data_IF_177292550741
#
_entry.id   IF_177292550741
#
_cell.length_a   1.000
_cell.length_b   1.000
_cell.length_c   1.000
_cell.angle_alpha   90.00
_cell.angle_beta   90.00
_cell.angle_gamma   90.00
#
_symmetry.space_group_name_H-M   'P 1'
#
loop_
_entity.id
_entity.type
_entity.pdbx_description
1 polymer ?
#
# COMPACT_ATOMS: atom_id res chain seq x y z
N UNK A 1 3.68 39.64 34.97
CA UNK A 1 3.33 38.89 34.18
C UNK A 1 4.22 38.29 33.12
N UNK A 2 4.62 39.21 32.33
CA UNK A 2 5.76 39.00 30.63
C UNK A 2 6.95 38.24 31.61
N UNK A 3 7.42 38.97 32.11
CA UNK A 3 8.77 37.69 32.48
C UNK A 3 9.07 36.65 33.13
N UNK A 4 7.74 36.43 33.77
CA UNK A 4 8.00 34.78 34.30
C UNK A 4 7.56 33.56 33.41
N UNK A 5 7.00 33.84 32.58
CA UNK A 5 6.27 33.22 31.28
C UNK A 5 7.64 33.29 30.45
N UNK A 6 8.10 34.05 30.30
CA UNK A 6 9.28 33.94 29.24
C UNK A 6 10.34 33.23 29.55
N UNK A 7 10.63 33.42 31.10
CA UNK A 7 11.66 32.89 31.64
C UNK A 7 11.88 31.50 31.91
N UNK A 8 10.20 30.63 31.48
CA UNK A 8 9.47 29.10 31.98
C UNK A 8 9.90 28.35 30.92
N UNK A 9 9.87 29.42 29.15
CA UNK A 9 9.97 29.01 28.04
C UNK A 9 11.33 28.65 27.43
N UNK A 10 12.02 29.52 28.25
CA UNK A 10 13.64 29.60 27.70
C UNK A 10 14.36 28.50 28.31
N UNK A 11 13.92 28.19 30.02
CA UNK A 11 14.38 27.05 30.74
C UNK A 11 14.13 25.67 30.14
N UNK A 12 12.47 26.04 29.10
CA UNK A 12 12.10 25.14 28.80
C UNK A 12 13.27 24.23 27.41
N UNK A 13 13.00 25.50 26.44
CA UNK A 13 14.16 25.31 25.17
C UNK A 13 15.38 25.15 25.69
N UNK A 14 15.96 25.31 26.92
CA UNK A 14 17.48 24.86 27.15
C UNK A 14 17.27 23.66 27.80
N UNK A 15 16.23 22.70 28.35
CA UNK A 15 16.15 21.67 28.69
C UNK A 15 16.18 20.50 28.02
N UNK A 16 15.13 20.64 26.59
CA UNK A 16 14.85 19.58 25.88
C UNK A 16 15.29 19.98 24.50
N UNK A 17 16.06 20.90 24.41
CA UNK A 17 16.03 21.79 22.78
C UNK A 17 17.04 20.83 22.14
N UNK A 18 18.13 20.28 23.08
CA UNK A 18 18.57 19.17 22.24
C UNK A 18 18.48 17.55 22.96
N UNK A 19 17.32 17.47 23.30
CA UNK A 19 16.91 16.02 24.04
C UNK A 19 15.83 15.77 23.96
N UNK A 20 15.52 15.72 22.56
CA UNK A 20 13.68 15.05 21.79
C UNK A 20 13.59 14.11 22.86
N UNK A 21 13.99 12.67 22.90
CA UNK A 21 13.93 11.66 23.52
C UNK A 21 13.41 11.73 25.34
N UNK A 22 14.41 12.95 25.62
CA UNK A 22 14.28 13.39 27.31
C UNK A 22 12.44 14.27 27.38
N UNK A 23 12.43 14.78 26.38
CA UNK A 23 11.05 15.52 25.94
C UNK A 23 10.14 14.66 25.76
N UNK A 24 10.22 13.34 24.92
CA UNK A 24 9.11 12.45 25.06
C UNK A 24 8.76 11.88 26.25
N UNK A 25 9.65 11.39 27.26
CA UNK A 25 10.22 11.12 28.09
C UNK A 25 9.31 12.09 29.66
N UNK A 26 9.55 13.20 29.46
CA UNK A 26 9.40 13.64 30.95
C UNK A 26 8.10 15.06 30.34
N UNK A 27 7.60 15.47 29.15
CA UNK A 27 6.85 16.06 29.07
C UNK A 27 5.24 14.88 28.06
N UNK A 28 5.80 14.11 27.06
CA UNK A 28 5.28 13.56 26.73
C UNK A 28 4.50 12.06 28.03
N UNK A 29 5.06 11.54 28.93
CA UNK A 29 5.38 10.72 29.68
C UNK A 29 5.22 9.39 29.23
N UNK A 30 6.08 9.37 28.13
CA UNK A 30 6.46 7.73 27.65
C UNK A 30 7.77 7.41 27.41
N UNK A 31 8.41 6.40 27.44
CA UNK A 31 9.75 5.88 27.22
C UNK A 31 9.30 6.05 25.41
N UNK A 32 10.83 6.14 25.10
CA UNK A 32 10.98 5.80 23.20
C UNK A 32 11.41 4.54 23.36
N UNK A 33 10.89 3.94 22.50
CA UNK A 33 12.06 2.44 22.22
C UNK A 33 13.54 2.54 21.45
N UNK A 34 14.47 2.38 21.96
CA UNK A 34 15.73 2.61 21.46
C UNK A 34 16.05 2.99 20.20
N UNK A 35 15.39 2.39 18.90
CA UNK A 35 15.26 3.06 17.78
C UNK A 35 14.41 4.05 17.25
N UNK A 36 13.48 4.43 17.99
CA UNK A 36 12.89 5.77 18.14
C UNK A 36 13.78 6.81 18.99
N UNK A 37 14.65 6.69 20.17
CA UNK A 37 15.56 7.79 20.63
C UNK A 37 16.41 7.84 19.83
N UNK A 38 17.13 7.18 19.07
CA UNK A 38 18.61 6.99 17.87
C UNK A 38 17.84 7.87 17.06
N UNK A 39 15.90 7.69 16.51
CA UNK A 39 15.80 8.52 15.43
C UNK A 39 15.77 9.98 15.53
N UNK A 40 15.16 10.32 16.73
CA UNK A 40 14.85 11.58 17.52
C UNK A 40 16.36 12.50 17.60
N UNK A 41 17.56 11.51 18.03
CA UNK A 41 18.81 12.33 18.56
C UNK A 41 19.31 12.48 17.18
N UNK A 42 18.93 12.08 16.00
CA UNK A 42 19.49 12.09 15.03
C UNK A 42 19.16 13.38 14.47
N UNK A 43 17.63 13.97 14.35
CA UNK A 43 17.04 15.24 14.24
C UNK A 43 17.73 16.15 14.81
N UNK A 44 18.15 15.96 16.27
CA UNK A 44 18.82 16.97 17.30
C UNK A 44 20.26 17.29 17.25
N UNK A 45 20.91 15.88 16.20
CA UNK A 45 22.46 16.19 16.30
C UNK A 45 22.67 16.65 14.88
N UNK A 46 22.02 17.32 14.48
CA UNK A 46 21.84 18.13 13.05
C UNK A 46 22.00 17.09 11.72
N UNK A 47 21.10 15.98 11.54
CA UNK A 47 20.94 15.32 10.38
C UNK A 47 19.78 15.84 9.97
N UNK A 48 20.17 15.99 8.42
CA UNK A 48 18.99 16.43 7.90
C UNK A 48 18.20 15.76 6.57
N UNK A 49 18.54 14.96 6.50
CA UNK A 49 18.24 13.98 5.39
C UNK A 49 17.82 12.74 6.02
N UNK A 50 17.09 12.19 6.42
CA UNK A 50 16.51 10.99 7.33
C UNK A 50 15.65 10.45 6.56
N UNK A 51 16.07 8.57 6.46
CA UNK A 51 15.08 7.83 5.76
C UNK A 51 14.60 6.64 6.72
N UNK A 52 13.53 5.79 6.88
CA UNK A 52 13.70 5.06 7.62
C UNK A 52 12.40 3.76 7.03
N UNK A 53 13.21 2.50 6.51
CA UNK A 53 12.39 1.86 6.29
C UNK A 53 11.92 1.04 7.47
N UNK A 54 10.55 0.27 7.22
CA UNK A 54 10.07 -0.37 8.30
C UNK A 54 8.89 -1.66 8.26
N UNK A 55 8.83 -2.36 8.94
CA UNK A 55 8.04 -3.41 9.06
C UNK A 55 6.53 -2.55 9.81
N UNK A 56 5.45 -3.45 9.60
CA UNK A 56 4.06 -2.79 10.21
C UNK A 56 4.54 -2.69 11.67
N UNK A 57 3.27 -1.71 12.39
CA UNK A 57 3.35 -1.62 13.66
C UNK A 57 4.16 -1.10 14.58
N UNK A 58 5.65 -0.61 13.46
CA UNK A 58 7.30 -0.38 14.79
C UNK A 58 6.84 1.21 15.29
N UNK A 59 5.75 1.53 15.41
CA UNK A 59 5.69 2.60 15.93
C UNK A 59 6.04 4.09 15.03
N UNK A 60 6.08 4.06 13.65
CA UNK A 60 6.42 5.25 12.91
C UNK A 60 6.03 6.17 12.95
N UNK A 61 4.37 6.60 12.94
CA UNK A 61 3.66 7.59 12.77
C UNK A 61 3.65 8.06 14.01
N UNK A 62 4.16 7.42 15.31
CA UNK A 62 3.79 7.97 16.72
C UNK A 62 5.67 8.68 17.02
N UNK A 63 6.40 7.63 16.45
CA UNK A 63 7.97 8.96 16.20
C UNK A 63 7.65 9.69 15.45
N UNK A 64 7.42 10.20 14.49
CA UNK A 64 7.34 11.15 13.28
C UNK A 64 6.21 12.12 14.30
N UNK A 65 5.11 12.09 15.08
CA UNK A 65 4.75 12.77 15.64
C UNK A 65 5.04 13.59 16.85
N UNK A 66 6.19 12.70 17.51
CA UNK A 66 7.01 13.23 18.52
C UNK A 66 8.25 14.47 17.77
N UNK A 67 8.66 13.93 16.85
CA UNK A 67 9.71 14.62 16.29
C UNK A 67 9.02 15.86 15.65
N UNK A 68 7.82 15.85 14.89
CA UNK A 68 7.09 17.19 14.71
C UNK A 68 7.02 18.12 15.76
N UNK A 69 6.29 17.47 16.99
CA UNK A 69 6.05 18.16 18.01
C UNK A 69 6.84 18.69 18.55
N UNK A 70 7.79 17.93 19.28
CA UNK A 70 9.18 18.38 19.85
C UNK A 70 10.14 19.47 18.78
N UNK A 71 10.05 19.65 17.36
CA UNK A 71 11.08 20.43 16.14
C UNK A 71 9.84 21.79 16.18
N UNK A 72 8.34 21.59 16.29
CA UNK A 72 7.74 23.10 16.59
C UNK A 72 7.70 23.69 17.56
N UNK A 73 8.14 22.87 19.13
CA UNK A 73 8.27 23.45 20.37
C UNK A 73 9.77 24.37 20.41
N UNK A 74 10.41 23.29 19.41
CA UNK A 74 12.30 24.00 19.55
C UNK A 74 12.47 24.76 18.71
N UNK A 75 12.12 25.26 17.98
CA UNK A 75 12.54 26.19 16.94
C UNK A 75 11.80 27.32 16.53
N UNK A 76 12.01 28.64 16.39
CA UNK A 76 11.35 29.97 15.98
C UNK A 76 12.26 30.71 15.01
N UNK A 77 11.27 30.68 13.95
CA UNK A 77 10.53 30.37 13.33
C UNK A 77 10.56 29.42 12.32
N UNK A 78 9.45 28.71 12.75
CA UNK A 78 9.09 27.36 11.61
C UNK A 78 8.11 26.86 10.81
N UNK A 79 8.21 26.17 10.01
CA UNK A 79 7.02 25.66 9.55
C UNK A 79 7.39 23.96 9.51
N UNK A 80 6.88 23.44 9.68
CA UNK A 80 6.50 21.99 9.46
C UNK A 80 5.26 21.01 8.52
N UNK A 81 5.80 20.64 7.18
CA UNK A 81 5.18 20.02 6.39
C UNK A 81 5.13 18.71 6.44
N UNK A 82 3.92 18.21 6.37
CA UNK A 82 3.85 16.94 6.52
C UNK A 82 2.80 16.25 4.99
N UNK A 83 2.95 15.28 5.13
CA UNK A 83 2.92 14.49 3.37
C UNK A 83 2.37 13.07 3.50
N UNK A 84 1.30 12.47 2.86
CA UNK A 84 1.24 10.98 2.63
C UNK A 84 0.59 10.65 1.21
N UNK A 85 0.71 9.77 0.44
CA UNK A 85 0.19 9.32 -0.95
C UNK A 85 -1.37 9.38 -0.70
N UNK A 86 -2.02 9.27 0.83
CA UNK A 86 -3.50 9.10 0.57
C UNK A 86 -4.01 10.01 1.53
N UNK A 87 -5.30 10.64 1.58
CA UNK A 87 -5.62 11.42 2.39
C UNK A 87 -6.17 10.70 3.69
N UNK A 88 -6.36 9.09 3.72
CA UNK A 88 -6.52 8.75 4.84
C UNK A 88 -5.85 8.22 5.84
N UNK A 89 -4.15 8.30 4.43
CA UNK A 89 -3.21 8.46 5.48
C UNK A 89 -2.86 9.23 6.42
N UNK A 90 -2.79 10.08 5.49
CA UNK A 90 -2.10 11.61 6.27
C UNK A 90 -3.58 12.12 7.35
N UNK A 91 -4.58 12.01 7.07
CA UNK A 91 -5.22 12.72 8.33
C UNK A 91 -5.70 11.67 9.22
N UNK A 92 -6.14 10.61 8.77
CA UNK A 92 -7.02 9.43 9.73
C UNK A 92 -5.73 8.61 10.90
N UNK A 93 -4.48 8.80 10.02
CA UNK A 93 -3.54 7.69 10.88
C UNK A 93 -2.36 8.77 11.27
N UNK A 94 -1.70 9.68 10.63
CA UNK A 94 -0.24 10.41 11.04
C UNK A 94 -0.78 11.56 11.68
N UNK A 95 -1.86 12.84 11.17
CA UNK A 95 -2.24 13.58 11.31
C UNK A 95 -2.98 13.57 13.04
N UNK A 96 -3.96 12.04 12.89
CA UNK A 96 -4.63 11.90 13.64
C UNK A 96 -3.57 11.59 15.09
N UNK A 97 -2.53 10.88 15.09
CA UNK A 97 -1.89 10.41 15.98
C UNK A 97 -0.92 11.90 16.49
N UNK A 98 -0.47 12.90 15.75
CA UNK A 98 -0.27 14.11 16.12
C UNK A 98 -0.78 15.03 16.93
N UNK A 99 -2.25 15.05 16.66
CA UNK A 99 -3.27 15.57 17.46
C UNK A 99 -3.75 14.44 18.76
N UNK A 100 -3.20 13.40 18.96
CA UNK A 100 -3.64 12.65 19.79
C UNK A 100 -2.19 12.89 20.71
N UNK A 101 -1.08 13.54 20.83
CA UNK A 101 -0.16 14.04 21.64
C UNK A 101 -0.26 14.94 21.83
N UNK A 102 -0.62 16.08 20.92
CA UNK A 102 -1.15 17.45 21.52
C UNK A 102 -1.70 17.52 22.78
N UNK A 103 -2.24 16.46 22.47
CA UNK A 103 -4.19 16.36 23.26
C UNK A 103 -3.15 15.54 25.16
N UNK A 104 -1.98 15.43 24.67
CA UNK A 104 -1.39 14.93 26.03
C UNK A 104 -0.28 15.69 26.73
N UNK A 105 -0.17 16.90 26.01
CA UNK A 105 0.69 18.03 26.31
C UNK A 105 0.35 18.75 28.00
N UNK A 106 1.28 19.28 28.38
CA UNK A 106 0.54 19.67 29.81
C UNK A 106 -0.24 20.90 29.20
N UNK A 107 -0.69 21.93 29.79
CA UNK A 107 -2.03 22.60 29.61
C UNK A 107 -1.75 23.93 29.06
N UNK A 108 -0.41 24.31 29.64
CA UNK A 108 0.45 25.32 29.57
C UNK A 108 1.02 25.30 28.05
N UNK A 109 1.37 24.64 27.28
CA UNK A 109 2.04 23.72 25.94
C UNK A 109 0.39 24.06 25.22
N UNK A 110 -0.53 23.08 25.30
CA UNK A 110 -1.71 23.20 24.74
C UNK A 110 -2.48 24.49 24.31
N UNK A 111 -2.11 25.34 25.56
CA UNK A 111 -3.21 26.92 24.88
C UNK A 111 -2.03 27.51 24.32
N UNK A 112 -0.82 27.65 24.06
CA UNK A 112 0.17 28.03 22.90
C UNK A 112 -0.32 27.43 21.30
N UNK A 113 -0.97 26.39 21.08
CA UNK A 113 -1.72 25.75 19.99
C UNK A 113 -3.15 25.46 19.43
N UNK A 114 -3.11 26.49 18.29
CA UNK A 114 -4.51 26.00 17.97
C UNK A 114 -4.67 24.84 16.71
N UNK A 115 -5.29 23.87 17.21
CA UNK A 115 -5.31 22.62 16.30
C UNK A 115 -6.20 22.57 15.36
N UNK A 116 -6.21 22.62 14.24
CA UNK A 116 -7.52 22.74 12.96
C UNK A 116 -7.46 21.35 12.34
N UNK A 117 -8.27 21.41 11.22
CA UNK A 117 -8.72 19.77 10.65
C UNK A 117 -7.28 19.40 10.17
N UNK A 118 -6.85 20.09 9.37
CA UNK A 118 -5.28 20.21 8.23
C UNK A 118 -4.07 20.81 9.14
N UNK A 119 -3.87 21.41 9.80
CA UNK A 119 -3.42 22.65 10.53
C UNK A 119 -2.99 22.85 11.96
N UNK A 120 -1.77 22.95 12.49
CA UNK A 120 -1.57 23.04 13.86
C UNK A 120 -0.67 24.75 14.17
N UNK A 121 -1.40 25.45 14.88
CA UNK A 121 -0.71 26.72 14.55
C UNK A 121 -0.48 27.10 16.03
N UNK A 122 0.90 27.86 15.89
CA UNK A 122 1.11 28.56 17.73
C UNK A 122 0.32 30.02 17.52
N UNK A 123 -0.47 30.05 18.48
CA UNK A 123 -1.27 30.68 18.73
C UNK A 123 -0.82 32.69 18.27
N UNK A 124 -0.28 32.89 18.91
CA UNK A 124 0.40 33.97 18.43
C UNK A 124 0.90 34.78 17.31
N UNK A 125 1.68 33.08 16.67
CA UNK A 125 2.30 33.32 15.15
C UNK A 125 1.91 32.44 14.29
N UNK A 126 0.41 32.36 14.10
CA UNK A 126 -0.08 31.60 13.15
C UNK A 126 0.72 31.69 11.64
N UNK A 127 1.21 32.31 11.16
CA UNK A 127 2.13 32.69 10.10
C UNK A 127 3.16 32.25 9.49
N UNK A 128 4.24 32.25 11.19
CA UNK A 128 5.26 31.40 11.17
C UNK A 128 5.41 30.64 11.77
N UNK A 129 4.74 30.34 12.35
CA UNK A 129 5.32 29.18 12.91
C UNK A 129 3.37 28.12 13.04
N UNK A 130 3.59 26.97 12.47
CA UNK A 130 2.85 25.56 11.48
C UNK A 130 2.92 24.51 11.81
N UNK A 131 2.03 23.09 11.75
CA UNK A 131 2.03 22.10 11.12
C UNK A 131 1.53 22.09 10.03
N UNK A 132 1.47 21.72 9.00
CA UNK A 132 0.47 22.05 8.00
C UNK A 132 0.35 19.79 7.21
N UNK A 133 -0.75 19.50 7.30
CA UNK A 133 -1.15 18.31 6.36
C UNK A 133 -1.62 18.69 4.85
N UNK A 134 0.02 18.03 3.61
CA UNK A 134 -0.95 18.45 2.61
C UNK A 134 -0.48 16.94 1.99
N UNK A 135 -1.86 16.72 1.05
CA UNK A 135 -1.60 15.39 0.35
C UNK A 135 -0.66 15.18 -0.86
N UNK A 136 -0.21 14.65 -1.03
CA UNK A 136 0.70 14.37 -2.22
C UNK A 136 0.35 13.71 -3.28
N UNK A 137 0.00 14.54 -4.60
CA UNK A 137 -0.56 13.63 -5.45
C UNK A 137 0.45 14.08 -6.83
N UNK A 138 0.12 13.40 -7.88
CA UNK A 138 0.93 13.87 -9.18
C UNK A 138 0.55 14.81 -10.14
N UNK A 139 -0.99 15.17 -9.77
CA UNK A 139 -1.72 15.84 -10.30
C UNK A 139 -1.28 17.41 -9.53
N UNK A 140 -1.26 17.54 -8.16
CA UNK A 140 -0.56 18.88 -7.24
C UNK A 140 0.22 18.91 -6.85
N UNK A 141 1.61 18.22 -7.66
CA UNK A 141 2.82 18.33 -7.20
C UNK A 141 3.58 19.41 -6.03
N UNK A 142 2.70 20.61 -6.53
CA UNK A 142 3.45 22.29 -6.53
C UNK A 142 2.78 22.33 -4.47
N UNK A 143 1.81 21.45 -3.82
CA UNK A 143 0.78 21.62 -2.64
C UNK A 143 2.19 21.59 -1.87
N UNK A 144 3.46 20.80 -2.14
CA UNK A 144 4.48 21.33 -0.97
C UNK A 144 5.01 22.32 -1.18
N UNK A 145 5.18 22.67 -2.36
CA UNK A 145 6.07 24.36 -2.77
C UNK A 145 5.73 25.56 -1.94
N UNK A 146 6.81 26.65 -2.08
CA UNK A 146 6.41 27.71 -1.26
C UNK A 146 6.51 27.68 0.21
N UNK A 147 6.97 26.95 0.82
CA UNK A 147 7.15 26.75 1.91
C UNK A 147 9.14 27.22 2.37
N UNK A 148 8.57 28.60 2.55
CA UNK A 148 10.14 29.35 3.58
C UNK A 148 9.90 29.83 5.21
N UNK A 149 10.78 29.61 5.03
CA UNK A 149 10.86 29.54 7.01
C UNK A 149 12.86 29.56 7.38
N UNK A 150 12.72 30.43 8.37
CA UNK A 150 13.88 29.95 8.64
C UNK A 150 14.64 28.11 9.51
N UNK A 151 13.62 27.69 10.04
CA UNK A 151 13.73 26.29 9.93
C UNK A 151 12.12 25.74 9.23
N UNK A 152 12.56 24.63 8.54
CA UNK A 152 11.82 24.09 7.50
C UNK A 152 11.83 22.29 8.14
N UNK A 153 10.77 21.24 8.42
CA UNK A 153 10.65 20.21 8.11
C UNK A 153 10.10 19.65 7.27
N UNK A 154 10.12 18.67 6.54
CA UNK A 154 8.76 17.82 5.65
C UNK A 154 9.32 16.54 5.86
N UNK A 155 7.78 15.73 6.84
CA UNK A 155 7.81 15.08 6.38
C UNK A 155 6.87 13.76 6.20
N UNK A 156 7.46 12.73 5.02
CA UNK A 156 6.75 11.98 4.37
C UNK A 156 6.61 10.57 4.86
N UNK A 157 5.17 10.96 5.11
CA UNK A 157 5.15 9.02 5.50
C UNK A 157 4.51 8.13 4.23
N UNK A 158 5.20 7.04 4.61
CA UNK A 158 5.10 6.48 3.29
C UNK A 158 4.98 7.01 1.60
N UNK A 159 6.57 7.01 2.26
CA UNK A 159 7.03 8.03 1.24
C UNK A 159 7.76 6.69 0.12
N UNK A 160 7.87 5.65 0.22
CA UNK A 160 7.79 4.69 -1.20
C UNK A 160 6.28 4.43 -1.97
N UNK A 161 5.45 5.05 -1.42
CA UNK A 161 4.39 5.38 -2.64
C UNK A 161 3.69 6.85 -3.06
N UNK A 162 4.97 7.82 -2.27
CA UNK A 162 5.01 9.07 -3.20
C UNK A 162 5.56 9.23 -4.38
N UNK A 163 4.78 10.38 -5.66
CA UNK A 163 4.94 10.48 -6.49
C UNK A 163 6.90 11.28 -6.56
N UNK A 164 7.71 10.74 -7.84
CA UNK A 164 8.98 11.65 -7.46
C UNK A 164 8.58 13.23 -7.82
N UNK A 165 7.77 14.01 -9.11
CA UNK A 165 6.76 15.00 -8.93
C UNK A 165 7.30 15.68 -7.88
N UNK A 166 6.45 14.98 -6.28
CA UNK A 166 6.14 15.51 -5.68
C UNK A 166 7.21 15.91 -4.27
N UNK A 167 8.78 15.02 -4.96
CA UNK A 167 9.83 15.22 -4.06
C UNK A 167 10.78 16.71 -4.88
N UNK A 168 10.57 16.75 -6.29
CA UNK A 168 11.01 17.43 -7.30
C UNK A 168 10.27 19.06 -6.75
N UNK A 169 9.07 18.81 -6.41
CA UNK A 169 8.21 20.74 -6.24
C UNK A 169 8.57 20.48 -4.94
N UNK A 170 9.56 19.75 -3.78
CA UNK A 170 9.45 19.82 -2.81
C UNK A 170 10.73 20.43 -2.42
N UNK A 171 11.80 20.15 -3.45
CA UNK A 171 13.23 20.39 -3.13
C UNK A 171 13.53 21.94 -3.06
N UNK A 172 12.56 23.26 -3.86
CA UNK A 172 12.84 24.26 -3.66
C UNK A 172 12.74 24.82 -2.48
N UNK A 173 11.88 24.05 -1.33
CA UNK A 173 11.50 24.51 -0.33
C UNK A 173 12.44 23.95 1.13
N UNK A 174 13.31 22.86 0.20
CA UNK A 174 14.04 22.62 1.36
C UNK A 174 15.26 22.98 0.78
N UNK A 175 15.60 23.99 0.44
CA UNK A 175 16.95 24.32 -0.05
C UNK A 175 17.36 24.51 0.51
N UNK A 176 16.96 25.61 1.94
CA UNK A 176 17.99 26.17 2.97
C UNK A 176 18.55 25.44 4.10
N UNK A 177 19.69 25.97 5.04
CA UNK A 177 20.68 25.83 5.83
C UNK A 177 19.94 24.60 6.97
N UNK A 178 18.49 25.40 7.03
CA UNK A 178 17.91 24.57 8.22
C UNK A 178 16.61 23.64 8.30
N UNK A 179 16.75 23.38 6.25
CA UNK A 179 15.67 22.52 6.12
C UNK A 179 16.22 21.17 6.83
N UNK A 180 14.92 20.06 6.86
CA UNK A 180 15.49 18.36 7.54
C UNK A 180 13.96 17.97 6.63
N UNK A 181 14.78 16.90 6.15
CA UNK A 181 13.48 15.72 5.44
C UNK A 181 13.51 14.94 6.00
N UNK A 182 12.64 14.37 6.76
CA UNK A 182 12.30 12.48 7.00
C UNK A 182 11.26 12.32 6.07
N UNK A 183 11.49 10.89 5.85
CA UNK A 183 11.12 9.98 4.72
C UNK A 183 10.58 8.59 5.95
N UNK A 184 9.76 8.55 5.75
CA UNK A 184 9.31 6.96 6.78
C UNK A 184 8.26 6.23 5.68
N UNK A 185 8.76 4.72 5.58
CA UNK A 185 8.03 3.51 4.62
C UNK A 185 8.07 2.22 5.22
N UNK A 186 6.81 1.76 4.38
CA UNK A 186 7.63 0.34 4.42
C UNK A 186 8.09 0.33 3.24
N UNK A 187 8.92 -0.05 3.01
CA UNK A 187 9.38 -0.66 1.34
C UNK A 187 8.81 -0.94 0.06
N UNK A 188 7.65 -0.85 0.00
CA UNK A 188 7.19 -1.71 -1.02
C UNK A 188 7.59 -1.06 -2.31
N UNK A 189 8.23 -0.81 -2.77
CA UNK A 189 9.13 -0.47 -4.24
C UNK A 189 10.50 -0.47 -4.18
N UNK A 190 11.34 -1.13 -4.94
CA UNK A 190 12.57 -1.09 -5.26
C UNK A 190 12.59 0.08 -6.40
N UNK A 191 12.40 1.22 -6.18
CA UNK A 191 12.72 2.27 -7.57
C UNK A 191 11.93 3.90 -6.36
N UNK A 192 12.36 4.87 -7.16
CA UNK A 192 12.15 5.39 -7.12
C UNK A 192 12.94 6.80 -5.40
N UNK A 193 12.62 8.14 -5.14
CA UNK A 193 13.73 8.67 -4.28
C UNK A 193 13.32 8.01 -2.79
N UNK A 194 12.89 7.49 -2.30
CA UNK A 194 12.65 6.62 -1.10
C UNK A 194 13.58 5.45 -0.88
N UNK A 195 13.52 4.72 -2.34
CA UNK A 195 14.36 3.63 -2.56
C UNK A 195 15.66 4.27 -2.61
N UNK A 196 16.26 5.15 -3.29
CA UNK A 196 17.29 5.79 -3.66
C UNK A 196 18.21 6.42 -2.59
N UNK A 197 17.47 6.85 -1.55
CA UNK A 197 17.82 7.42 -0.21
C UNK A 197 18.51 6.19 0.38
N UNK A 198 18.04 5.25 0.37
CA UNK A 198 18.76 3.99 1.25
C UNK A 198 19.60 2.62 0.30
N UNK A 199 19.87 3.55 -1.06
CA UNK A 199 20.55 2.11 -1.59
C UNK A 199 21.87 3.23 -2.33
N UNK A 200 21.49 4.18 -3.32
CA UNK A 200 22.62 4.55 -4.30
C UNK A 200 22.99 5.83 -3.68
N UNK A 201 21.87 6.77 -2.85
CA UNK A 201 22.53 7.87 -2.10
C UNK A 201 22.24 7.64 -0.60
N UNK A 202 22.83 6.35 0.04
CA UNK A 202 22.46 5.82 1.48
C UNK A 202 23.63 6.46 2.22
N UNK A 203 25.04 7.16 1.56
CA UNK A 203 25.99 8.11 2.23
C UNK A 203 25.18 9.47 2.34
N UNK A 204 24.47 10.04 1.64
CA UNK A 204 23.81 11.18 2.14
C UNK A 204 22.36 11.68 2.46
N UNK A 205 22.31 10.35 3.24
CA UNK A 205 21.32 10.23 4.00
C UNK A 205 21.17 9.23 5.75
N UNK A 206 20.95 9.69 6.51
CA UNK A 206 20.67 9.51 7.65
C UNK A 206 19.84 8.03 7.48
N UNK A 207 19.80 6.67 7.81
CA UNK A 207 19.25 5.85 7.39
C UNK A 207 18.90 4.22 8.01
N UNK A 208 18.23 4.12 8.54
CA UNK A 208 17.53 2.96 9.27
C UNK A 208 16.35 1.63 8.92
N UNK A 209 17.03 0.88 9.64
CA UNK A 209 15.50 -0.09 8.95
C UNK A 209 15.31 -0.67 10.37
N UNK A 210 13.97 -0.37 10.82
CA UNK A 210 13.06 -1.00 12.04
C UNK A 210 12.57 -1.99 11.53
N UNK A 211 12.30 -3.18 11.78
CA UNK A 211 12.09 -4.46 11.96
C UNK A 211 10.43 -4.98 12.84
N UNK A 212 9.78 -5.60 12.51
CA UNK A 212 8.85 -6.40 13.62
C UNK A 212 9.61 -7.20 14.35
N UNK A 213 10.87 -7.75 14.02
CA UNK A 213 11.28 -8.91 14.78
C UNK A 213 11.97 -8.24 15.82
N UNK A 214 12.08 -7.05 15.66
CA UNK A 214 13.35 -6.14 16.44
C UNK A 214 12.56 -5.27 17.61
N UNK A 215 11.05 -5.06 17.13
CA UNK A 215 10.46 -4.35 17.84
C UNK A 215 8.98 -4.58 18.81
N UNK A 216 9.39 -4.32 19.90
CA UNK A 216 8.19 -4.85 21.54
C UNK A 216 6.86 -4.67 21.27
N UNK A 217 7.10 -3.75 19.90
CA UNK A 217 5.04 -3.50 20.13
C UNK A 217 4.84 -4.58 18.97
N UNK A 218 5.28 -5.49 18.37
CA UNK A 218 4.97 -6.27 17.44
C UNK A 218 4.91 -7.57 18.24
N UNK A 219 3.85 -8.44 18.63
CA UNK A 219 3.86 -9.65 19.12
C UNK A 219 4.94 -10.53 18.01
N UNK A 220 5.31 -11.81 19.03
CA UNK A 220 5.54 -12.78 17.98
C UNK A 220 4.71 -13.72 17.27
N UNK A 221 3.47 -13.84 17.78
CA UNK A 221 2.07 -14.70 17.19
C UNK A 221 2.04 -14.00 15.70
N UNK A 222 1.78 -12.42 15.54
CA UNK A 222 1.95 -11.86 14.62
C UNK A 222 2.88 -12.10 13.39
N UNK A 223 4.09 -12.50 13.79
CA UNK A 223 5.43 -12.06 13.08
C UNK A 223 5.04 -13.56 12.60
N UNK A 224 4.84 -14.92 13.69
CA UNK A 224 4.96 -16.24 12.83
C UNK A 224 3.23 -16.40 12.11
N UNK A 225 2.38 -15.59 12.43
CA UNK A 225 1.20 -15.21 11.77
C UNK A 225 1.35 -15.19 9.71
N UNK A 226 2.75 -13.98 9.80
CA UNK A 226 3.20 -13.44 8.89
C UNK A 226 3.99 -14.64 8.21
N UNK A 227 4.61 -15.07 8.73
CA UNK A 227 5.26 -16.30 8.13
C UNK A 227 4.75 -17.92 7.58
N UNK A 228 4.09 -17.65 8.10
CA UNK A 228 2.81 -19.15 7.68
C UNK A 228 2.01 -18.41 6.76
N UNK A 229 1.15 -17.19 6.60
CA UNK A 229 0.43 -16.75 5.42
C UNK A 229 1.35 -16.19 4.70
N UNK A 230 2.42 -15.80 4.17
CA UNK A 230 3.13 -15.42 3.25
C UNK A 230 4.63 -16.16 2.80
N UNK A 231 4.99 -16.82 3.93
CA UNK A 231 6.52 -17.28 3.35
C UNK A 231 7.65 -16.40 3.94
N UNK A 232 8.43 -17.09 4.78
CA UNK A 232 9.17 -16.26 5.20
C UNK A 232 10.25 -15.81 4.28
N UNK A 233 10.86 -16.04 2.62
CA UNK A 233 10.99 -15.56 1.36
C UNK A 233 10.62 -14.90 0.76
N UNK A 234 9.11 -14.74 1.20
CA UNK A 234 8.09 -13.68 0.14
C UNK A 234 8.72 -12.35 0.44
N UNK A 235 8.37 -11.61 -0.98
CA UNK A 235 8.29 -10.30 -0.69
C UNK A 235 7.07 -9.38 0.49
N UNK A 236 6.19 -10.13 0.37
CA UNK A 236 5.28 -9.22 1.53
C UNK A 236 5.65 -9.77 2.77
N UNK A 237 6.43 -10.55 3.33
CA UNK A 237 6.99 -10.96 4.90
C UNK A 237 8.07 -9.80 4.39
N UNK A 238 9.09 -9.45 3.66
CA UNK A 238 10.25 -8.74 3.28
C UNK A 238 9.80 -7.41 4.17
N UNK A 239 8.54 -7.15 3.28
CA UNK A 239 8.16 -5.73 2.98
C UNK A 239 7.35 -5.18 4.81
N UNK A 240 6.36 -6.30 5.05
CA UNK A 240 5.64 -6.02 6.17
C UNK A 240 5.91 -6.74 7.24
N UNK A 241 7.23 -7.56 7.37
CA UNK A 241 7.64 -7.31 8.85
C UNK A 241 9.19 -7.20 9.25
N UNK A 242 10.20 -7.72 8.05
CA UNK A 242 11.43 -7.65 8.39
C UNK A 242 11.98 -5.95 7.83
N UNK A 243 10.99 -5.20 7.25
CA UNK A 243 11.34 -3.43 6.65
C UNK A 243 12.32 -3.90 6.18
N UNK A 244 12.34 -4.46 4.94
CA UNK A 244 13.31 -4.46 3.24
C UNK A 244 12.52 -4.45 2.14
N UNK A 245 12.97 -4.13 1.54
CA UNK A 245 12.88 -3.64 -0.01
C UNK A 245 12.74 -5.14 -0.72
N UNK A 246 11.36 -5.35 -1.40
CA UNK A 246 11.10 -6.25 -2.21
C UNK A 246 12.28 -6.93 -3.09
N UNK A 247 13.03 -8.26 -3.11
CA UNK A 247 14.24 -8.89 -4.41
C UNK A 247 13.30 -8.34 -5.36
N UNK A 248 14.35 -8.39 -6.46
CA UNK A 248 13.86 -7.89 -7.71
C UNK A 248 13.81 -9.35 -8.12
N UNK A 249 12.26 -9.49 -8.07
CA UNK A 249 11.68 -10.35 -8.73
C UNK A 249 11.14 -10.17 -9.90
N UNK A 250 11.97 -10.25 -11.03
CA UNK A 250 11.79 -10.14 -12.43
C UNK A 250 10.80 -11.08 -12.84
N UNK A 251 10.43 -12.11 -11.91
CA UNK A 251 9.33 -13.24 -12.12
C UNK A 251 8.06 -13.11 -11.87
N UNK A 252 7.88 -12.43 -10.90
CA UNK A 252 6.56 -11.87 -10.05
C UNK A 252 5.17 -11.59 -11.12
N UNK A 253 4.44 -11.98 -11.76
CA UNK A 253 3.47 -11.32 -12.54
C UNK A 253 2.70 -9.89 -12.30
N UNK A 254 1.95 -9.48 -10.67
CA UNK A 254 2.07 -8.29 -10.05
C UNK A 254 2.71 -8.24 -8.59
N UNK A 255 3.50 -7.16 -8.72
CA UNK A 255 4.14 -6.59 -7.98
C UNK A 255 3.28 -6.28 -6.97
N UNK A 256 4.02 -6.36 -5.81
CA UNK A 256 2.95 -6.10 -4.34
C UNK A 256 2.92 -4.64 -4.29
N UNK A 257 3.38 -3.46 -4.80
CA UNK A 257 3.14 -2.37 -4.25
C UNK A 257 1.58 -2.19 -5.28
N UNK A 258 1.77 -2.58 -6.88
CA UNK A 258 0.61 -2.96 -7.20
C UNK A 258 -1.41 -3.17 -6.47
N UNK A 259 -0.64 -4.07 -5.52
CA UNK A 259 -1.95 -4.96 -4.92
C UNK A 259 -2.24 -3.71 -3.95
N UNK A 260 -1.09 -3.43 -2.75
CA UNK A 260 -1.14 -2.55 -1.74
C UNK A 260 -1.65 -1.39 -2.11
N UNK A 261 -1.55 -0.87 -2.69
CA UNK A 261 -1.87 0.46 -3.65
C UNK A 261 -3.12 0.26 -3.63
N UNK A 262 -3.91 -0.64 -4.84
CA UNK A 262 -5.50 -1.24 -4.50
C UNK A 262 -6.04 -1.14 -3.51
N UNK A 263 -5.81 -1.54 -2.49
CA UNK A 263 -6.53 -1.53 -1.07
C UNK A 263 -6.85 -0.45 -0.40
N UNK A 264 -6.02 0.77 -0.74
CA UNK A 264 -6.34 2.35 -0.20
C UNK A 264 -6.71 2.84 -1.42
N UNK A 265 -6.86 2.56 -2.59
CA UNK A 265 -7.58 3.81 -3.19
C UNK A 265 -9.31 4.15 -2.71
N UNK A 266 -9.53 5.44 -2.64
CA UNK A 266 -11.06 5.56 -3.24
C UNK A 266 -11.37 5.55 -4.67
N UNK A 267 -12.46 4.37 -4.90
CA UNK A 267 -13.46 4.35 -6.38
C UNK A 267 -14.91 4.73 -5.82
N UNK A 268 -14.98 5.26 -6.75
CA UNK A 268 -16.47 5.72 -6.86
C UNK A 268 -17.50 4.74 -8.46
N UNK A 269 -17.99 4.41 -8.04
CA UNK A 269 -19.11 3.45 -9.39
C UNK A 269 -20.66 3.97 -9.15
N UNK A 270 -20.82 4.54 -10.33
CA UNK A 270 -22.45 4.58 -10.74
C UNK A 270 -23.24 3.11 -10.29
N UNK A 271 -24.61 3.78 -9.37
CA UNK A 271 -25.43 2.74 -9.30
C UNK A 271 -25.74 1.45 -10.09
N UNK A 272 -25.68 2.09 -11.63
CA UNK A 272 -26.03 0.94 -12.47
C UNK A 272 -25.14 0.37 -13.48
N UNK A 273 -23.63 0.28 -12.24
CA UNK A 273 -22.60 -0.34 -12.64
C UNK A 273 -23.10 -1.91 -12.92
N UNK A 274 -22.70 -2.88 -13.84
CA UNK A 274 -23.35 -4.35 -13.52
C UNK A 274 -22.11 -5.32 -12.92
N UNK A 275 -22.21 -5.85 -12.08
CA UNK A 275 -21.46 -6.89 -11.60
C UNK A 275 -20.92 -7.94 -12.57
N UNK A 276 -19.85 -8.75 -12.00
CA UNK A 276 -19.74 -9.69 -12.83
C UNK A 276 -18.77 -10.99 -11.79
N UNK A 277 -19.05 -11.72 -11.65
CA UNK A 277 -18.27 -13.10 -10.28
C UNK A 277 -17.74 -13.55 -11.06
N UNK A 278 -16.77 -13.93 -10.17
CA UNK A 278 -15.80 -15.15 -11.38
C UNK A 278 -15.96 -16.07 -10.03
N UNK A 279 -15.52 -17.27 -9.91
CA UNK A 279 -15.62 -19.28 -9.57
C UNK A 279 -14.63 -19.47 -9.81
N UNK A 280 -13.95 -19.70 -8.86
CA UNK A 280 -13.00 -20.89 -8.86
C UNK A 280 -13.39 -22.42 -7.86
N UNK A 281 -13.73 -23.20 -8.71
CA UNK A 281 -14.25 -24.32 -8.24
C UNK A 281 -13.05 -25.63 -8.12
N UNK A 282 -13.09 -25.77 -6.77
CA UNK A 282 -12.34 -26.83 -5.87
C UNK A 282 -13.34 -28.22 -5.53
N UNK A 283 -12.56 -29.14 -5.62
CA UNK A 283 -13.34 -30.71 -5.05
C UNK A 283 -12.50 -31.25 -3.63
N UNK A 284 -12.96 -32.12 -3.25
CA UNK A 284 -12.00 -32.18 -2.00
C UNK A 284 -10.86 -32.53 -2.10
N UNK A 285 -10.22 -31.96 -0.82
CA UNK A 285 -8.90 -31.25 -1.27
C UNK A 285 -8.26 -30.20 0.20
N UNK A 286 -7.31 -29.98 -0.22
CA UNK A 286 -6.33 -28.74 0.52
C UNK A 286 -7.20 -27.08 -0.62
N UNK A 287 -7.17 -27.33 -1.49
CA UNK A 287 -7.85 -26.01 -2.47
C UNK A 287 -9.41 -25.75 -2.21
N UNK A 288 -9.70 -24.43 -2.35
CA UNK A 288 -11.22 -24.16 -1.94
C UNK A 288 -11.46 -23.64 -2.95
N UNK A 289 -12.85 -23.80 -2.84
CA UNK A 289 -13.96 -23.29 -3.93
C UNK A 289 -13.76 -21.71 -3.49
N UNK A 290 -13.23 -20.83 -4.55
CA UNK A 290 -13.09 -19.06 -4.30
C UNK A 290 -14.21 -18.48 -5.16
N UNK A 291 -15.31 -17.60 -4.79
CA UNK A 291 -15.95 -16.63 -5.53
C UNK A 291 -15.66 -15.31 -5.33
N UNK A 292 -15.62 -14.86 -6.12
CA UNK A 292 -15.18 -13.14 -6.04
C UNK A 292 -16.41 -12.38 -7.08
N UNK A 293 -16.50 -11.39 -5.96
CA UNK A 293 -17.53 -10.15 -6.68
C UNK A 293 -17.31 -8.82 -7.34
N UNK A 294 -17.42 -8.67 -8.70
CA UNK A 294 -16.52 -7.74 -8.70
C UNK A 294 -17.83 -6.56 -9.89
N UNK A 295 -17.81 -5.40 -9.23
CA UNK A 295 -18.94 -4.63 -9.55
C UNK A 295 -17.73 -3.23 -10.89
N UNK A 296 -17.71 -3.43 -11.87
CA UNK A 296 -16.95 -2.72 -12.68
C UNK A 296 -15.57 -2.47 -11.99
N UNK A 297 -14.94 -1.58 -11.78
CA UNK A 297 -13.91 -1.34 -10.86
C UNK A 297 -13.23 -1.62 -9.60
N UNK A 298 -14.45 -2.25 -9.21
CA UNK A 298 -14.62 -2.94 -7.64
C UNK A 298 -14.48 -3.77 -7.30
N UNK A 299 -14.13 -4.67 -6.67
CA UNK A 299 -13.82 -6.15 -5.94
C UNK A 299 -14.71 -5.54 -4.58
N UNK A 300 -15.97 -6.27 -4.89
CA UNK A 300 -17.09 -6.05 -3.51
C UNK A 300 -16.79 -6.80 -2.25
N UNK A 301 -16.82 -8.19 -2.84
CA UNK A 301 -16.87 -8.95 -1.96
C UNK A 301 -16.05 -10.36 -2.17
N UNK A 302 -15.34 -11.41 -1.54
CA UNK A 302 -14.53 -12.46 -1.37
C UNK A 302 -15.15 -13.28 -0.61
N UNK A 303 -15.62 -14.52 -1.13
CA UNK A 303 -15.82 -15.56 -0.67
C UNK A 303 -14.74 -16.95 -0.90
N UNK A 304 -14.74 -17.94 0.37
CA UNK A 304 -14.23 -19.11 -0.13
C UNK A 304 -14.48 -20.10 0.89
N UNK A 305 -14.55 -21.33 0.31
CA UNK A 305 -15.26 -22.28 0.90
C UNK A 305 -14.66 -23.98 0.80
N UNK A 306 -13.81 -24.44 2.01
CA UNK A 306 -13.61 -25.77 2.08
C UNK A 306 -14.48 -26.99 2.00
N UNK A 307 -13.64 -27.84 1.38
CA UNK A 307 -14.78 -29.46 1.37
C UNK A 307 -15.76 -29.47 1.10
N UNK A 308 -16.79 -28.65 0.02
CA UNK A 308 -18.16 -28.45 -0.60
C UNK A 308 -17.54 -29.59 -1.58
N UNK A 309 -18.89 -30.92 -1.91
CA UNK A 309 -19.11 -31.08 -3.05
C UNK A 309 -19.98 -30.15 -4.20
N UNK A 310 -20.14 -31.10 -5.26
CA UNK A 310 -20.53 -29.94 -6.54
C UNK A 310 -22.09 -29.21 -6.12
N UNK A 311 -22.70 -30.18 -5.99
CA UNK A 311 -24.01 -29.62 -5.38
C UNK A 311 -24.52 -28.36 -4.21
N UNK A 312 -23.59 -28.63 -3.36
CA UNK A 312 -22.99 -27.65 -2.29
C UNK A 312 -22.08 -26.58 -2.95
N UNK A 313 -21.49 -26.31 -3.18
CA UNK A 313 -20.74 -24.94 -4.35
C UNK A 313 -22.65 -24.83 -5.45
N UNK A 314 -22.86 -25.38 -6.02
CA UNK A 314 -23.88 -24.66 -6.62
C UNK A 314 -25.13 -23.92 -5.55
N UNK A 315 -25.56 -24.70 -4.63
CA UNK A 315 -25.93 -24.28 -3.58
C UNK A 315 -25.92 -23.05 -2.74
N UNK A 316 -24.45 -22.75 -2.76
CA UNK A 316 -23.90 -21.50 -1.97
C UNK A 316 -23.78 -20.54 -2.96
N UNK A 317 -23.72 -20.54 -4.29
CA UNK A 317 -23.78 -20.07 -5.30
C UNK A 317 -25.07 -18.92 -5.65
N UNK A 318 -26.03 -20.04 -5.80
CA UNK A 318 -27.45 -20.05 -5.84
C UNK A 318 -27.83 -18.95 -4.95
N UNK A 319 -27.45 -19.41 -3.28
CA UNK A 319 -28.05 -18.52 -2.05
C UNK A 319 -27.63 -16.99 -2.27
N UNK A 320 -25.83 -16.68 -2.45
CA UNK A 320 -25.22 -15.53 -2.61
C UNK A 320 -25.83 -14.66 -3.46
N UNK A 321 -26.53 -15.56 -4.93
CA UNK A 321 -27.46 -14.84 -6.00
C UNK A 321 -29.00 -14.37 -5.32
N UNK A 322 -29.34 -15.27 -4.86
CA UNK A 322 -31.12 -15.02 -4.31
C UNK A 322 -30.84 -13.62 -3.39
N UNK A 323 -29.65 -13.88 -2.17
CA UNK A 323 -29.73 -12.99 -1.51
C UNK A 323 -29.23 -11.35 -2.11
N UNK A 324 -29.56 -10.70 -3.12
CA UNK A 324 -29.13 -9.83 -4.07
C UNK A 324 -30.86 -9.54 -4.72
N UNK A 325 -30.80 -8.12 -5.06
CA UNK A 325 -31.91 -7.70 -5.41
C UNK A 325 -31.79 -7.65 -7.03
N UNK A 326 -32.45 -8.17 -7.25
CA UNK A 326 -32.46 -8.33 -8.75
C UNK A 326 -31.60 -6.81 -9.70
N UNK A 327 -32.00 -6.02 -9.33
CA UNK A 327 -30.65 -5.22 -10.22
C UNK A 327 -29.22 -4.85 -9.65
N UNK A 328 -28.74 -5.95 -8.43
CA UNK A 328 -27.58 -5.89 -8.14
C UNK A 328 -27.05 -7.14 -8.63
N UNK A 329 -28.11 -8.25 -9.10
CA UNK A 329 -27.40 -9.32 -9.24
C UNK A 329 -26.62 -9.77 -10.87
N UNK A 330 -25.58 -10.23 -10.86
CA UNK A 330 -24.51 -10.09 -11.83
C UNK A 330 -25.20 -10.47 -13.12
N UNK A 331 -24.97 -9.94 -13.70
CA UNK A 331 -25.01 -9.69 -15.06
C UNK A 331 -24.41 -11.43 -16.02
N UNK A 332 -23.34 -11.62 -15.11
CA UNK A 332 -22.34 -12.94 -15.69
C UNK A 332 -21.76 -13.26 -14.61
N UNK A 333 -21.47 -14.84 -13.93
CA UNK A 333 -20.66 -15.78 -13.59
C UNK A 333 -20.11 -16.72 -14.43
N UNK A 334 -18.55 -16.27 -14.23
CA UNK A 334 -17.81 -16.96 -14.82
C UNK A 334 -16.77 -17.81 -14.25
N UNK A 335 -17.36 -19.24 -14.38
CA UNK A 335 -16.43 -20.32 -13.32
C UNK A 335 -15.58 -20.75 -14.34
N UNK A 336 -14.42 -21.37 -13.34
CA UNK A 336 -13.54 -22.14 -14.04
C UNK A 336 -14.41 -23.90 -14.55
N UNK A 337 -14.25 -23.61 -15.90
CA UNK A 337 -14.57 -25.28 -16.96
C UNK A 337 -13.59 -26.26 -16.72
N UNK A 338 -12.30 -26.24 -16.22
CA UNK A 338 -11.24 -27.35 -16.15
C UNK A 338 -12.22 -28.79 -15.11
N UNK A 339 -11.96 -29.39 -15.80
CA UNK A 339 -12.43 -30.70 -14.61
C UNK A 339 -13.71 -31.04 -14.04
N UNK A 340 -13.56 -30.04 -12.78
CA UNK A 340 -15.46 -30.59 -11.57
C UNK A 340 -16.10 -29.29 -11.57
N UNK A 341 -15.50 -27.94 -12.40
CA UNK A 341 -15.80 -26.97 -12.52
C UNK A 341 -16.96 -27.10 -13.64
N UNK A 342 -17.30 -28.04 -14.68
CA UNK A 342 -18.42 -28.33 -15.69
C UNK A 342 -19.20 -28.35 -15.71
N UNK A 343 -19.12 -29.41 -14.30
CA UNK A 343 -20.58 -30.03 -13.47
C UNK A 343 -21.44 -28.97 -12.92
N UNK A 344 -20.82 -27.99 -12.19
CA UNK A 344 -21.06 -26.79 -11.47
C UNK A 344 -21.88 -25.94 -12.85
N UNK A 345 -21.28 -25.33 -14.08
CA UNK A 345 -21.95 -24.56 -15.53
C UNK A 345 -22.89 -25.15 -15.26
N UNK A 346 -23.01 -26.40 -16.00
CA UNK A 346 -23.84 -27.17 -16.08
C UNK A 346 -25.62 -27.01 -15.39
N UNK A 347 -25.13 -27.23 -14.07
CA UNK A 347 -25.89 -26.94 -13.06
C UNK A 347 -26.50 -25.79 -12.89
N UNK A 348 -25.49 -24.64 -12.56
CA UNK A 348 -26.76 -23.03 -12.55
C UNK A 348 -27.16 -22.68 -13.60
N UNK A 349 -26.37 -22.72 -15.19
CA UNK A 349 -27.22 -23.08 -16.51
C UNK A 349 -28.53 -23.78 -16.02
N UNK A 350 -29.16 -24.74 -16.25
CA UNK A 350 -30.31 -25.16 -15.63
C UNK A 350 -30.78 -24.70 -14.63
N UNK A 351 -30.34 -24.10 -13.71
CA UNK A 351 -30.92 -23.37 -12.68
C UNK A 351 -31.74 -21.79 -13.36
N UNK A 352 -31.12 -20.67 -14.43
CA UNK A 352 -31.55 -20.14 -15.26
C UNK A 352 -30.71 -18.95 -14.67
N UNK A 353 -29.35 -19.52 -14.26
CA UNK A 353 -28.29 -18.07 -13.44
C UNK A 353 -27.49 -17.90 -14.93
N UNK A 354 -27.16 -17.21 -15.22
CA UNK A 354 -26.43 -16.13 -16.32
C UNK A 354 -24.63 -16.69 -16.16
N UNK A 355 -24.66 -18.24 -16.14
CA UNK A 355 -23.40 -18.69 -16.28
C UNK A 355 -22.71 -18.88 -17.48
N UNK A 356 -21.33 -18.68 -17.71
CA UNK A 356 -20.32 -18.68 -18.28
C UNK A 356 -19.13 -19.72 -18.04
N UNK A 357 -18.72 -20.53 -18.72
CA UNK A 357 -17.86 -21.59 -18.52
C UNK A 357 -16.84 -20.78 -19.11
N UNK A 358 -15.54 -21.13 -18.36
CA UNK A 358 -14.32 -20.67 -18.98
C UNK A 358 -13.06 -21.56 -18.91
N UNK A 359 -12.89 -22.39 -19.88
CA UNK A 359 -11.27 -22.82 -20.17
C UNK A 359 -10.32 -22.00 -20.09
N UNK A 360 -9.58 -22.44 -19.18
CA UNK A 360 -8.26 -21.32 -18.36
C UNK A 360 -7.41 -22.11 -19.16
N UNK A 361 -7.35 -23.23 -19.96
CA UNK A 361 -6.11 -24.12 -20.30
C UNK A 361 -6.35 -23.71 -22.11
N UNK A 362 -7.25 -23.30 -22.55
CA UNK A 362 -7.37 -23.35 -24.02
C UNK A 362 -6.78 -22.15 -24.71
N UNK A 363 -6.69 -21.95 -25.78
CA UNK A 363 -6.18 -20.68 -26.45
C UNK A 363 -6.04 -19.40 -25.89
N UNK A 364 -5.32 -18.40 -25.51
CA UNK A 364 -5.23 -16.72 -25.21
C UNK A 364 -5.79 -16.49 -26.46
N UNK A 365 -6.50 -15.03 -26.02
CA UNK A 365 -6.87 -14.37 -27.55
C UNK A 365 -5.37 -13.50 -28.33
N UNK A 366 -4.26 -13.33 -27.11
CA UNK A 366 -3.44 -13.11 -27.49
C UNK A 366 -2.13 -13.89 -27.74
N UNK A 367 -2.53 -14.95 -28.46
CA UNK A 367 -1.81 -16.32 -28.91
C UNK A 367 -0.27 -16.16 -28.91
N UNK A 368 -0.05 -14.95 -29.27
CA UNK A 368 1.52 -14.64 -30.03
C UNK A 368 2.53 -14.61 -28.11
N UNK A 369 1.70 -13.66 -27.64
CA UNK A 369 2.18 -13.42 -26.11
C UNK A 369 2.26 -14.13 -25.20
N UNK A 370 0.93 -14.68 -24.78
CA UNK A 370 0.68 -15.80 -23.72
C UNK A 370 0.10 -17.45 -24.12
N UNK A 371 0.76 -18.35 -23.36
CA UNK A 371 0.79 -19.74 -23.91
C UNK A 371 -0.46 -20.08 -23.54
N UNK A 372 -1.51 -19.93 -22.60
CA UNK A 372 -2.77 -20.31 -22.35
C UNK A 372 -3.54 -19.34 -21.77
N UNK A 373 -5.15 -19.36 -21.55
CA UNK A 373 -6.02 -18.37 -21.26
C UNK A 373 -5.47 -18.05 -19.59
N UNK A 374 -5.16 -18.51 -18.89
CA UNK A 374 -5.08 -18.34 -17.44
C UNK A 374 -3.74 -17.45 -17.29
N UNK A 375 -2.80 -17.67 -18.42
CA UNK A 375 -1.80 -16.24 -18.06
C UNK A 375 -2.36 -15.46 -18.52
N UNK A 376 -2.89 -14.96 -19.83
CA UNK A 376 -3.24 -13.54 -20.27
C UNK A 376 -4.29 -13.19 -19.02
N UNK A 377 -5.12 -14.09 -18.20
CA UNK A 377 -6.25 -13.54 -17.23
C UNK A 377 -5.57 -12.97 -16.40
N UNK A 378 -4.30 -13.65 -15.95
CA UNK A 378 -3.44 -13.11 -15.02
C UNK A 378 -2.98 -11.54 -15.54
N UNK A 379 -2.11 -11.69 -16.32
CA UNK A 379 -1.64 -10.54 -16.91
C UNK A 379 -2.39 -9.60 -17.15
N UNK A 380 -3.96 -9.68 -17.60
CA UNK A 380 -5.09 -8.64 -17.55
C UNK A 380 -5.47 -7.90 -16.22
N UNK A 381 -5.58 -8.82 -15.05
CA UNK A 381 -5.51 -8.40 -14.01
C UNK A 381 -4.54 -7.13 -13.22
N UNK A 382 -2.84 -7.69 -13.91
CA UNK A 382 -2.05 -7.20 -14.11
C UNK A 382 -1.88 -5.59 -14.20
N UNK A 383 -2.54 -5.65 -15.55
CA UNK A 383 -2.80 -4.17 -16.19
C UNK A 383 -4.46 -3.55 -15.48
N UNK A 384 -5.33 -4.21 -15.22
CA UNK A 384 -5.88 -3.72 -14.40
C UNK A 384 -6.01 -3.08 -13.02
N UNK A 385 -4.87 -3.37 -12.10
CA UNK A 385 -4.05 -3.38 -11.53
C UNK A 385 -3.17 -1.81 -11.29
N UNK A 386 -2.28 -1.55 -12.76
CA UNK A 386 -1.67 -0.02 -12.90
C UNK A 386 -2.59 0.86 -13.61
N UNK A 387 -3.82 0.53 -14.42
CA UNK A 387 -4.65 1.55 -14.52
C UNK A 387 -4.85 2.30 -13.37
N UNK A 388 -4.59 2.18 -12.31
CA UNK A 388 -4.93 2.61 -10.78
C UNK A 388 -6.64 2.85 -10.55
N UNK A 389 -7.45 2.45 -11.14
CA UNK A 389 -8.81 2.91 -10.95
C UNK A 389 -9.93 2.29 -10.68
N UNK A 390 -8.73 0.99 -9.99
CA UNK A 390 -9.50 -0.07 -9.29
C UNK A 390 -9.07 -0.28 -7.79
N UNK A 391 -10.35 -0.95 -7.44
CA UNK A 391 -10.20 -1.12 -5.96
C UNK A 391 -10.34 -2.47 -5.38
N UNK A 392 -9.43 -2.77 -4.53
CA UNK A 392 -9.44 -4.20 -4.41
C UNK A 392 -10.07 -4.21 -2.31
N UNK A 393 -10.83 -5.37 -1.54
CA UNK A 393 -10.98 -5.29 -0.08
C UNK A 393 -9.42 -5.53 0.66
N UNK A 394 -9.16 -5.12 1.96
CA UNK A 394 -8.09 -5.13 2.25
C UNK A 394 -8.70 -6.78 3.03
N UNK A 395 -7.68 -7.86 2.33
CA UNK A 395 -7.74 -8.97 2.44
C UNK A 395 -6.16 -9.66 2.09
N UNK A 396 -6.02 -10.12 3.26
CA UNK A 396 -4.91 -10.30 3.31
C UNK A 396 -4.16 -11.66 2.71
N UNK A 397 -4.94 -12.67 2.41
CA UNK A 397 -5.09 -14.03 1.67
C UNK A 397 -5.19 -13.43 0.43
N UNK A 398 -5.94 -12.79 -0.23
CA UNK A 398 -5.56 -12.30 -1.59
C UNK A 398 -4.47 -11.51 -1.61
N UNK A 399 -4.07 -10.46 -1.23
CA UNK A 399 -3.01 -10.15 -1.33
C UNK A 399 -1.93 -10.71 -1.43
N UNK A 400 -0.98 -12.22 -0.29
CA UNK A 400 -0.34 -12.88 -0.91
C UNK A 400 -0.96 -13.89 -1.95
N UNK A 401 -1.82 -14.43 -2.53
CA UNK A 401 -1.54 -15.28 -3.51
C UNK A 401 -1.99 -13.76 -4.72
N UNK A 402 -2.24 -12.90 -5.03
CA UNK A 402 -1.79 -11.81 -6.15
C UNK A 402 -0.27 -11.66 -6.52
N UNK A 403 0.46 -11.82 -5.25
CA UNK A 403 1.84 -11.32 -5.72
C UNK A 403 2.74 -12.69 -4.91
N UNK A 404 2.31 -13.78 -5.08
CA UNK A 404 2.98 -15.28 -5.13
C UNK A 404 3.19 -15.43 -6.58
N UNK A 405 2.65 -15.25 -7.55
CA UNK A 405 2.66 -16.11 -8.55
C UNK A 405 3.82 -15.46 -9.50
N UNK A 406 4.76 -16.29 -10.44
CA UNK A 406 5.25 -16.51 -10.80
C UNK A 406 4.94 -16.33 -12.88
N UNK A 407 6.28 -16.05 -13.71
CA UNK A 407 5.98 -16.23 -15.22
C UNK A 407 7.41 -16.87 -15.39
N UNK A 408 7.29 -17.54 -16.64
CA UNK A 408 8.50 -18.09 -17.29
C UNK A 408 7.71 -17.36 -18.90
N UNK A 409 9.33 -17.79 -19.96
CA UNK A 409 8.84 -17.65 -20.83
C UNK A 409 9.26 -19.34 -21.55
N UNK A 410 8.13 -19.47 -21.98
CA UNK A 410 8.00 -20.80 -23.36
C UNK A 410 9.75 -20.90 -24.27
N UNK A 411 10.22 -21.97 -24.98
CA UNK A 411 11.04 -21.68 -25.60
C UNK A 411 10.20 -21.08 -26.73
N UNK A 412 9.47 -20.99 -27.04
CA UNK A 412 8.48 -20.33 -28.29
C UNK A 412 8.46 -18.53 -28.13
N UNK A 413 8.94 -18.28 -26.68
CA UNK A 413 9.11 -17.06 -25.99
C UNK A 413 7.56 -16.62 -25.29
N UNK A 414 6.84 -16.99 -25.52
CA UNK A 414 5.39 -16.97 -25.06
C UNK A 414 5.59 -16.93 -23.36
N UNK A 415 4.77 -16.08 -22.51
CA UNK A 415 4.34 -15.68 -21.14
C UNK A 415 3.63 -16.69 -20.88
N UNK A 416 3.80 -17.61 -19.74
CA UNK A 416 3.59 -18.75 -18.72
C UNK A 416 3.18 -18.18 -17.35
N UNK A 417 1.96 -18.10 -16.84
CA UNK A 417 1.88 -18.08 -15.42
C UNK A 417 2.13 -19.36 -15.01
N UNK A 418 2.72 -19.55 -13.48
CA UNK A 418 3.22 -20.35 -12.87
C UNK A 418 2.02 -21.44 -12.69
N UNK A 419 1.84 -22.63 -12.90
CA UNK A 419 1.23 -23.40 -12.19
C UNK A 419 0.82 -23.94 -10.62
N UNK A 420 -0.53 -24.32 -10.49
CA UNK A 420 -0.70 -24.57 -8.81
C UNK A 420 0.03 -25.74 -8.37
N UNK A 421 0.80 -26.79 -9.35
CA UNK A 421 1.99 -27.63 -8.89
C UNK A 421 3.18 -26.90 -9.01
N UNK A 422 3.09 -26.21 -9.87
CA UNK A 422 4.76 -25.54 -9.32
C UNK A 422 4.82 -24.74 -7.85
N UNK A 423 3.58 -23.63 -7.67
CA UNK A 423 3.45 -23.00 -6.47
C UNK A 423 3.17 -24.07 -5.25
N UNK A 424 2.75 -25.71 -5.94
CA UNK A 424 2.74 -26.51 -4.27
C UNK A 424 4.11 -26.93 -3.90
N UNK A 425 4.94 -26.87 -5.04
CA UNK A 425 6.32 -27.08 -4.75
C UNK A 425 7.28 -26.22 -4.46
N UNK A 426 6.80 -25.49 -4.48
CA UNK A 426 7.74 -24.27 -3.29
C UNK A 426 7.27 -23.83 -1.89
N UNK A 427 5.86 -24.73 -1.93
CA UNK A 427 5.42 -24.51 -0.17
C UNK A 427 4.22 -23.95 -0.62
N UNK A 428 3.66 -23.26 -1.45
CA UNK A 428 3.01 -22.49 -1.49
C UNK A 428 1.45 -23.26 -1.59
N UNK A 429 -0.02 -22.32 -1.09
CA UNK A 429 -1.12 -22.84 -1.57
C UNK A 429 -1.51 -22.16 -2.61
N UNK A 430 -2.32 -22.62 -3.24
CA UNK A 430 -3.43 -22.38 -4.27
C UNK A 430 -3.63 -20.89 -4.47
N UNK A 431 -3.98 -20.65 -5.34
CA UNK A 431 -4.06 -19.38 -5.47
C UNK A 431 -5.91 -18.74 -5.70
N UNK A 432 -6.47 -19.66 -4.60
CA UNK A 432 -7.73 -19.77 -5.23
C UNK A 432 -8.66 -18.47 -5.62
N UNK A 433 -8.48 -17.18 -4.32
CA UNK A 433 -9.01 -15.97 -4.42
C UNK A 433 -8.23 -15.40 -6.11
N UNK A 434 -7.33 -15.34 -6.11
CA UNK A 434 -6.47 -14.47 -7.10
C UNK A 434 -7.23 -15.28 -8.22
N UNK A 435 -7.25 -16.44 -8.35
CA UNK A 435 -7.77 -17.21 -9.53
C UNK A 435 -9.31 -17.16 -9.63
N UNK A 436 -10.13 -17.03 -8.93
CA UNK A 436 -11.57 -16.16 -8.73
C UNK A 436 -11.26 -14.78 -9.18
N UNK A 437 -10.36 -13.98 -8.67
CA UNK A 437 -10.52 -12.40 -9.51
C UNK A 437 -10.30 -12.66 -10.86
N UNK A 438 -9.28 -13.10 -11.06
CA UNK A 438 -8.81 -13.13 -12.66
C UNK A 438 -9.64 -14.10 -13.64
N UNK A 439 -10.85 -14.76 -13.18
CA UNK A 439 -11.72 -15.03 -14.40
C UNK A 439 -12.71 -13.67 -14.65
N UNK A 440 -12.95 -13.13 -13.81
CA UNK A 440 -14.05 -11.97 -13.57
C UNK A 440 -12.84 -10.92 -15.08
N UNK A 441 -11.77 -11.08 -15.36
CA UNK A 441 -11.28 -10.48 -16.95
C UNK A 441 -11.59 -11.44 -17.66
N UNK A 442 -12.33 -12.05 -18.09
CA UNK A 442 -12.93 -13.62 -19.09
C UNK A 442 -13.68 -12.38 -19.33
N UNK A 443 -14.61 -11.54 -18.80
CA UNK A 443 -16.03 -11.38 -19.28
C UNK A 443 -15.81 -9.92 -20.68
N UNK A 444 -17.11 -9.83 -21.52
CA UNK A 444 -17.03 -8.57 -22.55
C UNK A 444 -17.25 -7.78 -21.71
N UNK A 445 -18.17 -7.44 -20.63
CA UNK A 445 -18.63 -6.16 -20.11
C UNK A 445 -17.46 -5.42 -19.23
N UNK A 446 -16.44 -6.71 -18.96
CA UNK A 446 -14.93 -5.37 -18.45
C UNK A 446 -13.76 -4.86 -19.58
N UNK A 447 -14.73 -5.25 -21.03
CA UNK A 447 -13.65 -4.45 -21.95
C UNK A 447 -14.50 -3.04 -22.25
N UNK A 448 -15.56 -3.35 -21.82
CA UNK A 448 -16.30 -1.76 -22.67
C UNK A 448 -16.20 -0.52 -21.38
N UNK A 449 -15.74 -0.97 -20.59
CA UNK A 449 -15.48 0.68 -19.27
C UNK A 449 -14.43 0.79 -19.68
N UNK A 450 -13.19 0.56 -20.52
CA UNK A 450 -11.62 0.84 -21.18
C UNK A 450 -12.20 1.32 -22.05
N UNK A 451 -13.05 2.53 -22.22
CA UNK A 451 -13.10 3.19 -23.65
C UNK A 451 -11.14 4.12 -23.51
N UNK A 452 -10.48 3.33 -24.29
CA UNK A 452 -9.28 3.70 -24.61
C UNK A 452 -8.00 3.19 -24.91
N UNK A 453 -8.01 1.54 -25.06
CA UNK A 453 -6.95 1.19 -25.72
C UNK A 453 -6.26 1.46 -26.15
N UNK A 454 -5.66 3.10 -26.49
CA UNK A 454 -4.72 3.16 -27.39
C UNK A 454 -3.71 2.10 -27.62
N UNK A 455 -4.03 1.83 -28.75
CA UNK A 455 -2.99 0.87 -29.66
C UNK A 455 -1.53 0.79 -29.20
N UNK A 456 -1.09 0.37 -27.86
CA UNK A 456 0.42 0.57 -27.81
C UNK A 456 1.25 -0.39 -29.02
N UNK A 457 1.51 0.30 -30.33
CA UNK A 457 2.36 0.37 -30.93
C UNK A 457 3.76 0.47 -30.82
N UNK A 458 3.81 0.03 -29.35
CA UNK A 458 5.55 -0.12 -29.32
C UNK A 458 6.73 -0.17 -30.13
N UNK A 459 7.22 0.05 -31.03
CA UNK A 459 8.84 -0.97 -31.81
C UNK A 459 9.45 -1.07 -30.71
N UNK A 460 9.32 -2.09 -29.88
CA UNK A 460 10.79 -2.40 -29.04
C UNK A 460 12.28 -2.22 -30.17
N UNK A 461 12.57 -1.02 -30.58
CA UNK A 461 13.74 -0.79 -30.75
C UNK A 461 15.22 -1.59 -29.96
N UNK A 462 15.79 -2.95 -30.30
CA UNK A 462 16.95 -3.35 -29.72
C UNK A 462 17.67 -2.58 -30.10
N UNK A 463 18.31 -1.60 -28.99
CA UNK A 463 20.23 -1.25 -29.59
C UNK A 463 21.11 -2.18 -29.55
N UNK A 464 21.16 -2.79 -30.57
CA UNK A 464 22.46 -3.62 -30.83
C UNK A 464 23.15 -3.11 -31.31
N UNK A 465 24.15 -2.04 -30.44
CA UNK A 465 25.04 -1.24 -30.29
C UNK A 465 26.11 -1.66 -29.42
N UNK A 466 26.95 -2.62 -29.36
CA UNK A 466 28.23 -2.56 -28.09
C UNK A 466 28.46 -3.93 -28.15
N UNK A 467 29.14 -5.06 -29.29
CA UNK A 467 29.85 -6.17 -29.30
C UNK A 467 30.03 -6.25 -30.42
N UNK A 468 31.65 -5.80 -30.12
CA UNK A 468 32.54 -6.07 -31.31
C UNK A 468 33.72 -6.01 -31.02
#
# INVERSE_FOLDING_TARGET
>A
MSNLAENTMVDFVQRYGKKPALFVQEVLGVEPLPYQAEFLEAIASGERKISIRSGHGTGKSTAASWAMLWYFLMHYPNKVVVTAPTSSKLFDALFAELKRWINELPEGLQSILNTKSDRVEHTSAPAEMFISARTSRAETPEALAGVHSEHVMLVVDEASGVPEQVFEAAAGSMSGHNATTIMLSNPTRSSGTFFESQTRMADSWWTRRWSCVDSPLVSDEFVDEMRLRYGEESNAFRIRVLGEFPLADDDTIIPFHLVENATHRDVQIDEDTKAVWGLDVARFGQDKTALCKRQGPIVTELRAWSGLDLMQTVGRVVAEYEALPPSRQPTQILVDSIGVGSGVVDRLREIGLPVRGVNVAEAPSMGDTYLNLRSELWFKTKGWLEDRSCKLPKNDQLIAELTSIRYSFTSSGKMKAESKDEMRKRGLASPDLADALCLTMASDAATALSGSFSSWRGEIRRNLRGIA
#
